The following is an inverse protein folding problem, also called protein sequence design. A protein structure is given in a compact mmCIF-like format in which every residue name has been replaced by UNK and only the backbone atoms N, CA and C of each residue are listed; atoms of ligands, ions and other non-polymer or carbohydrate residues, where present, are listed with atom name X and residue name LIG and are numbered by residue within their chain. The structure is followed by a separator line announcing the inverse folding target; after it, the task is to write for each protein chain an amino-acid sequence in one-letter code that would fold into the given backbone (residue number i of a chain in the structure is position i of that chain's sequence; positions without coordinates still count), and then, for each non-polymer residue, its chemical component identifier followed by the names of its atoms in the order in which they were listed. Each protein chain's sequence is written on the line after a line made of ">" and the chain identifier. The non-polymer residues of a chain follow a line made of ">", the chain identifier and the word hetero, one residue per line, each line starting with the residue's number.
data_IF_825785236507
#
_entry.id   IF_825785236507
#
_cell.length_a   1.000
_cell.length_b   1.000
_cell.length_c   1.000
_cell.angle_alpha   90.00
_cell.angle_beta   90.00
_cell.angle_gamma   90.00
#
_symmetry.space_group_name_H-M   'P 1'
#
loop_
_entity.id
_entity.type
_entity.pdbx_description
1 polymer ?
#
# COMPACT_ATOMS: atom_id res chain seq x y z
N UNK A 1 -5.33 52.15 -36.09
CA UNK A 1 -5.47 51.43 -34.53
C UNK A 1 -6.86 51.04 -34.43
N UNK A 2 -7.79 49.71 -34.32
CA UNK A 2 -8.76 49.27 -34.22
C UNK A 2 -8.71 47.65 -34.53
N UNK A 3 -8.20 46.95 -33.63
CA UNK A 3 -8.44 45.48 -34.02
C UNK A 3 -8.16 44.67 -32.57
N UNK A 4 -9.19 44.96 -31.25
CA UNK A 4 -9.00 43.97 -30.51
C UNK A 4 -10.05 44.34 -29.41
N UNK A 5 -11.33 44.18 -29.50
CA UNK A 5 -12.52 44.29 -29.08
C UNK A 5 -13.63 43.20 -29.27
N UNK A 6 -13.70 42.85 -30.53
CA UNK A 6 -14.48 41.13 -30.84
C UNK A 6 -13.70 39.86 -30.04
N UNK A 7 -12.61 39.66 -30.04
CA UNK A 7 -12.05 39.05 -29.65
C UNK A 7 -12.01 38.01 -28.28
N UNK A 8 -12.32 39.44 -27.68
CA UNK A 8 -12.56 39.06 -26.03
C UNK A 8 -13.24 37.82 -25.47
N UNK A 9 -14.71 38.56 -26.76
CA UNK A 9 -15.84 37.52 -26.06
C UNK A 9 -15.68 36.14 -26.58
N UNK A 10 -15.02 36.14 -27.58
CA UNK A 10 -14.37 34.66 -28.17
C UNK A 10 -13.66 34.00 -27.58
N UNK A 11 -12.25 34.58 -26.48
CA UNK A 11 -11.73 34.15 -25.66
C UNK A 11 -12.10 33.59 -24.25
N UNK A 12 -13.23 34.30 -23.57
CA UNK A 12 -13.79 34.07 -22.45
C UNK A 12 -14.93 33.23 -22.77
N UNK A 13 -15.58 33.08 -24.33
CA UNK A 13 -16.39 31.64 -24.42
C UNK A 13 -15.75 30.41 -24.16
N UNK A 14 -14.19 30.27 -25.16
CA UNK A 14 -13.32 29.60 -24.79
C UNK A 14 -12.97 29.08 -23.31
N UNK A 15 -12.64 29.87 -22.59
CA UNK A 15 -12.06 29.86 -21.04
C UNK A 15 -13.67 29.17 -19.88
N UNK A 16 -14.37 29.47 -20.46
CA UNK A 16 -15.90 28.94 -19.93
C UNK A 16 -16.42 27.59 -20.44
N UNK A 17 -16.34 27.69 -21.40
CA UNK A 17 -16.17 25.85 -22.14
C UNK A 17 -14.86 24.89 -21.32
N UNK A 18 -13.73 25.67 -21.42
CA UNK A 18 -12.71 24.83 -20.61
C UNK A 18 -13.31 24.56 -19.21
N UNK A 19 -13.87 25.49 -18.65
CA UNK A 19 -14.28 25.51 -17.09
C UNK A 19 -15.32 24.17 -16.62
N UNK A 20 -16.12 24.21 -17.82
CA UNK A 20 -17.13 23.18 -17.74
C UNK A 20 -16.77 21.61 -17.86
N UNK A 21 -15.86 22.04 -18.69
CA UNK A 21 -15.28 20.62 -19.09
C UNK A 21 -14.61 20.25 -17.83
N UNK A 22 -13.74 21.05 -17.54
CA UNK A 22 -12.68 20.77 -16.26
C UNK A 22 -13.42 20.34 -14.82
N UNK A 23 -14.78 20.86 -14.87
CA UNK A 23 -15.67 20.33 -14.07
C UNK A 23 -16.46 19.13 -13.82
N UNK A 24 -16.62 18.74 -15.39
CA UNK A 24 -17.17 17.50 -15.63
C UNK A 24 -15.85 16.48 -15.67
N UNK A 25 -14.88 16.37 -16.18
CA UNK A 25 -13.52 15.26 -15.52
C UNK A 25 -13.40 15.55 -14.41
N UNK A 26 -13.32 16.35 -13.56
CA UNK A 26 -12.95 15.78 -11.88
C UNK A 26 -13.82 15.87 -11.48
N UNK A 27 -15.79 15.89 -11.75
CA UNK A 27 -16.69 15.04 -10.77
C UNK A 27 -16.24 13.35 -11.47
N UNK A 28 -16.54 13.49 -13.16
CA UNK A 28 -15.74 11.93 -13.32
C UNK A 28 -14.95 10.99 -13.13
N UNK A 29 -13.85 11.91 -12.56
CA UNK A 29 -12.69 11.06 -11.75
C UNK A 29 -12.65 10.96 -10.35
N UNK A 30 -13.48 11.79 -9.67
CA UNK A 30 -13.83 11.16 -8.32
C UNK A 30 -15.10 9.92 -8.44
N UNK A 31 -16.43 10.03 -8.86
CA UNK A 31 -16.84 9.59 -8.85
C UNK A 31 -16.04 7.05 -9.46
N UNK A 32 -14.82 7.74 -10.51
CA UNK A 32 -13.92 6.28 -10.68
C UNK A 32 -13.17 5.95 -9.63
N UNK A 33 -12.64 7.11 -8.95
CA UNK A 33 -11.96 6.88 -8.00
C UNK A 33 -12.70 6.16 -6.47
N UNK A 34 -13.80 6.87 -6.15
CA UNK A 34 -14.51 5.77 -5.36
C UNK A 34 -15.37 5.16 -5.57
N UNK A 35 -15.45 4.52 -6.87
CA UNK A 35 -15.67 2.71 -7.77
C UNK A 35 -14.52 1.93 -7.21
N UNK A 36 -13.23 2.66 -8.00
CA UNK A 36 -12.24 1.44 -7.23
C UNK A 36 -11.83 1.37 -5.93
N UNK A 37 -12.28 2.10 -4.94
CA UNK A 37 -11.69 2.10 -3.37
C UNK A 37 -12.54 1.26 -3.16
N UNK A 38 -13.94 1.08 -3.18
CA UNK A 38 -15.03 -0.23 -3.25
C UNK A 38 -14.59 -1.36 -3.85
N UNK A 39 -14.26 -1.31 -4.67
CA UNK A 39 -13.61 -2.79 -5.37
C UNK A 39 -12.80 -3.05 -4.49
N UNK A 40 -11.47 -2.46 -3.89
CA UNK A 40 -10.23 -2.59 -3.28
C UNK A 40 -10.78 -3.39 -2.39
N UNK A 41 -11.67 -2.54 -1.43
CA UNK A 41 -12.17 -2.78 -0.20
C UNK A 41 -13.32 -4.22 -0.40
N UNK A 42 -13.24 -4.88 -1.50
CA UNK A 42 -13.92 -5.51 -1.20
C UNK A 42 -13.17 -7.12 -1.14
N UNK A 43 -12.14 -6.75 -2.14
CA UNK A 43 -10.76 -7.52 -1.51
C UNK A 43 -10.25 -8.16 -0.78
N UNK A 44 -10.37 -7.40 -0.07
CA UNK A 44 -9.80 -6.95 1.50
C UNK A 44 -10.08 -8.16 2.41
N UNK A 45 -11.68 -8.16 2.70
CA UNK A 45 -12.67 -9.15 3.29
C UNK A 45 -12.22 -11.01 2.88
N UNK A 46 -12.28 -10.90 1.86
CA UNK A 46 -12.06 -12.33 1.38
C UNK A 46 -11.06 -13.11 1.78
N UNK A 47 -10.94 -13.48 3.56
CA UNK A 47 -10.52 -14.49 4.25
C UNK A 47 -9.65 -15.22 3.43
N UNK A 48 -8.98 -15.54 2.38
CA UNK A 48 -8.55 -16.62 1.70
C UNK A 48 -7.17 -17.23 3.18
N UNK A 49 -8.41 -18.50 3.13
CA UNK A 49 -7.09 -19.41 4.15
C UNK A 49 -6.17 -19.89 3.46
N UNK A 50 -4.72 -18.87 4.21
CA UNK A 50 -3.64 -19.42 3.54
C UNK A 50 -3.17 -21.19 3.99
N UNK A 51 -2.64 -21.73 2.82
CA UNK A 51 -2.54 -22.82 3.10
C UNK A 51 -0.60 -23.45 3.29
N UNK A 52 -0.38 -23.53 3.54
CA UNK A 52 1.13 -23.60 3.30
C UNK A 52 1.81 -24.98 2.11
N UNK A 53 2.40 -24.12 1.40
CA UNK A 53 2.64 -24.77 0.39
C UNK A 53 3.81 -25.64 0.94
N UNK A 54 4.06 -26.19 1.41
CA UNK A 54 4.84 -27.70 1.93
C UNK A 54 4.14 -29.11 2.12
N UNK A 55 3.28 -28.56 2.54
CA UNK A 55 2.32 -29.58 3.09
C UNK A 55 0.36 -29.29 3.25
N UNK A 56 0.00 -28.26 2.26
CA UNK A 56 -1.57 -27.30 2.33
C UNK A 56 -2.09 -27.96 3.60
N UNK A 57 -1.36 -27.85 4.89
CA UNK A 57 -2.32 -27.42 5.93
C UNK A 57 -2.16 -26.46 6.61
N UNK A 58 -3.28 -25.68 7.36
CA UNK A 58 -3.82 -24.58 7.41
C UNK A 58 -2.68 -23.80 8.15
N UNK A 59 -2.24 -22.52 7.95
CA UNK A 59 -1.79 -21.77 8.70
C UNK A 59 -2.58 -21.10 10.38
N UNK A 60 -1.63 -20.94 10.82
CA UNK A 60 -2.60 -20.47 12.04
C UNK A 60 -1.47 -19.21 12.48
N UNK A 61 -2.01 -17.66 13.15
CA UNK A 61 -1.36 -16.79 13.75
C UNK A 61 -0.74 -17.08 14.91
N UNK A 62 0.51 -16.71 15.15
CA UNK A 62 0.35 -16.94 16.35
C UNK A 62 1.62 -15.78 16.94
N UNK A 63 1.46 -15.03 17.97
CA UNK A 63 2.25 -14.19 18.86
C UNK A 63 3.80 -14.71 19.20
N UNK A 64 4.70 -14.37 18.43
CA UNK A 64 5.95 -14.36 18.89
C UNK A 64 7.00 -12.86 19.41
N UNK A 65 7.37 -12.84 20.64
CA UNK A 65 8.06 -11.43 20.97
C UNK A 65 7.37 -10.60 20.19
N UNK A 66 6.32 -9.97 20.38
CA UNK A 66 5.74 -9.02 19.95
C UNK A 66 5.52 -9.33 18.05
N UNK A 67 5.71 -10.17 17.48
CA UNK A 67 5.47 -10.16 15.83
C UNK A 67 4.42 -11.16 15.55
N UNK A 68 3.38 -10.32 14.85
CA UNK A 68 2.55 -11.94 14.21
C UNK A 68 3.32 -12.68 13.32
N UNK A 69 3.13 -13.99 13.67
CA UNK A 69 3.86 -14.97 12.45
C UNK A 69 2.99 -15.65 12.16
N UNK A 70 3.22 -16.53 11.12
CA UNK A 70 2.14 -17.73 11.03
C UNK A 70 2.68 -19.21 11.01
N UNK A 71 1.91 -19.77 11.33
CA UNK A 71 2.66 -21.16 11.51
C UNK A 71 1.57 -22.19 10.98
N UNK A 72 2.63 -23.41 10.45
CA UNK A 72 1.45 -24.37 9.65
C UNK A 72 0.85 -25.27 10.82
N UNK A 73 0.00 -26.01 10.90
CA UNK A 73 -0.12 -26.71 12.26
C UNK A 73 0.49 -28.33 12.23
N UNK A 74 0.68 -28.46 10.71
CA UNK A 74 0.65 -30.13 10.29
C UNK A 74 2.39 -30.23 10.11
N UNK A 75 3.28 -29.36 9.53
CA UNK A 75 4.64 -29.36 9.07
C UNK A 75 5.36 -28.51 10.02
N UNK A 76 4.82 -27.99 10.80
CA UNK A 76 5.68 -26.46 11.83
C UNK A 76 6.01 -25.41 11.03
N UNK A 77 6.02 -25.60 10.04
CA UNK A 77 6.92 -24.18 8.98
C UNK A 77 6.02 -23.12 9.53
N UNK A 78 6.94 -21.93 9.51
CA UNK A 78 6.75 -20.68 9.87
C UNK A 78 6.76 -19.72 8.87
N UNK A 79 5.73 -18.96 8.02
CA UNK A 79 5.40 -17.82 7.20
C UNK A 79 5.60 -16.68 7.62
N UNK A 80 6.15 -15.30 7.12
CA UNK A 80 6.31 -14.17 7.54
C UNK A 80 6.11 -13.58 6.33
N UNK A 81 5.97 -11.84 6.67
CA UNK A 81 5.49 -11.14 5.64
C UNK A 81 6.81 -10.47 5.45
N UNK A 82 7.41 -9.79 4.32
CA UNK A 82 8.27 -9.09 4.07
C UNK A 82 8.46 -7.70 4.98
N UNK A 83 9.72 -7.72 5.49
CA UNK A 83 10.42 -7.19 6.86
C UNK A 83 10.06 -7.52 7.68
N UNK A 84 9.24 -8.65 8.35
CA UNK A 84 9.19 -8.96 9.68
C UNK A 84 9.98 -10.01 10.42
N UNK A 85 11.10 -10.64 9.14
CA UNK A 85 12.13 -11.70 9.58
C UNK A 85 13.23 -10.80 9.83
N UNK A 86 13.53 -9.77 9.48
CA UNK A 86 14.34 -8.07 9.72
C UNK A 86 14.06 -7.91 11.31
N UNK A 87 12.60 -7.74 11.39
CA UNK A 87 12.34 -7.34 12.96
C UNK A 87 12.90 -8.39 14.19
N UNK A 88 12.01 -9.33 14.04
CA UNK A 88 12.61 -10.71 14.25
C UNK A 88 13.91 -11.13 14.75
N UNK A 89 14.89 -10.86 13.57
CA UNK A 89 16.45 -11.47 14.08
C UNK A 89 17.11 -9.84 14.84
N UNK A 90 16.17 -8.88 14.43
CA UNK A 90 16.73 -7.47 15.16
C UNK A 90 17.06 -8.02 16.58
N UNK A 91 15.66 -8.88 17.18
CA UNK A 91 15.26 -8.54 18.59
C UNK A 91 16.12 -10.16 19.28
N UNK A 92 16.05 -11.66 17.97
CA UNK A 92 16.54 -12.29 18.72
C UNK A 92 18.19 -12.44 18.96
N UNK A 93 18.71 -11.95 18.07
CA UNK A 93 19.94 -12.60 17.75
C UNK A 93 21.25 -11.67 18.52
N UNK A 94 20.53 -10.66 18.65
CA UNK A 94 21.78 -9.09 19.32
C UNK A 94 21.86 -9.15 20.59
N UNK A 95 22.63 -10.22 21.45
CA UNK A 95 23.39 -9.44 22.70
C UNK A 95 23.50 -7.80 22.52
N UNK A 96 23.83 -6.96 23.54
CA UNK A 96 24.34 -5.63 23.93
C UNK A 96 25.28 -5.15 22.77
N UNK A 97 26.66 -6.13 22.54
CA UNK A 97 27.98 -6.34 21.75
C UNK A 97 27.49 -6.02 20.08
N UNK A 98 26.18 -7.00 19.82
CA UNK A 98 25.84 -7.30 18.40
C UNK A 98 25.08 -5.77 18.10
N UNK A 99 24.55 -5.24 18.93
CA UNK A 99 23.55 -3.66 18.41
C UNK A 99 24.63 -2.75 18.63
N UNK A 100 25.63 -2.96 19.22
CA UNK A 100 26.95 -1.78 18.80
C UNK A 100 27.48 -2.05 17.63
N UNK A 101 28.01 -3.08 17.02
CA UNK A 101 28.91 -3.60 15.86
C UNK A 101 28.06 -2.87 14.86
N UNK A 102 26.71 -3.01 14.79
CA UNK A 102 25.85 -2.32 13.31
C UNK A 102 25.54 -0.92 14.00
N UNK A 103 26.11 -0.31 14.74
CA UNK A 103 26.26 1.17 14.78
C UNK A 103 26.96 1.67 14.03
N UNK A 104 28.40 0.91 14.23
CA UNK A 104 29.59 0.98 13.90
C UNK A 104 29.95 0.51 12.25
N UNK A 105 28.64 -0.71 11.63
CA UNK A 105 28.94 -1.26 10.22
C UNK A 105 28.29 -0.21 9.32
N UNK A 106 26.66 0.41 10.06
CA UNK A 106 25.65 1.37 9.57
C UNK A 106 26.39 2.85 8.84
N UNK A 107 27.72 3.34 9.32
CA UNK A 107 28.59 4.46 9.64
C UNK A 107 29.45 4.53 8.36
N UNK A 108 29.33 4.64 6.94
CA UNK A 108 30.09 4.89 5.82
C UNK A 108 28.81 5.22 5.05
#
# INVERSE_FOLDING_TARGET
>A
MAANEKDKFGETMKLVERAKEDIYFAQRDRELMEKLRNQLKKVEDTGTEIHCPKCHGLLETYTFQGFTLDRCSDCGGIWMDKGELEGVLSKVTRGPLGAWLDKLAAKE
#
